data_IF_727055298400
#
_entry.id   IF_727055298400
#
_cell.length_a   1.000
_cell.length_b   1.000
_cell.length_c   1.000
_cell.angle_alpha   90.00
_cell.angle_beta   90.00
_cell.angle_gamma   90.00
#
_symmetry.space_group_name_H-M   'P 1'
#
loop_
_entity.id
_entity.type
_entity.pdbx_description
1 polymer ?
#
# COMPACT_ATOMS: atom_id res chain seq x y z
N UNK A 1 27.91 -5.35 4.45
CA UNK A 1 26.95 -4.65 5.05
C UNK A 1 26.10 -4.47 3.85
N UNK A 2 26.61 -4.43 2.60
CA UNK A 2 25.40 -4.16 1.30
C UNK A 2 24.78 -5.58 1.28
N UNK A 3 24.75 -6.30 1.08
CA UNK A 3 23.01 -7.49 1.38
C UNK A 3 22.39 -6.96 2.52
N UNK A 4 22.95 -6.40 3.88
CA UNK A 4 21.85 -6.09 4.96
C UNK A 4 21.12 -4.79 4.47
N UNK A 5 21.71 -3.58 3.86
CA UNK A 5 20.64 -2.63 3.46
C UNK A 5 19.40 -3.67 2.03
N UNK A 6 19.98 -3.59 1.05
CA UNK A 6 19.27 -4.49 0.33
C UNK A 6 17.98 -5.54 0.66
N UNK A 7 19.04 -6.14 1.58
CA UNK A 7 17.50 -6.75 2.42
C UNK A 7 16.25 -6.25 3.29
N UNK A 8 16.92 -5.05 3.93
CA UNK A 8 15.84 -4.49 4.91
C UNK A 8 14.77 -3.46 3.60
N UNK A 9 15.82 -3.21 2.58
CA UNK A 9 15.06 -2.49 1.74
C UNK A 9 13.51 -3.04 0.89
N UNK A 10 14.36 -4.55 0.30
CA UNK A 10 13.44 -5.81 0.28
C UNK A 10 12.40 -6.18 0.92
N UNK A 11 12.84 -5.91 2.56
CA UNK A 11 11.41 -5.92 3.81
C UNK A 11 10.68 -4.79 3.09
N UNK A 12 10.90 -3.77 3.25
CA UNK A 12 10.07 -2.26 3.05
C UNK A 12 9.50 -2.69 1.62
N UNK A 13 9.80 -2.91 0.44
CA UNK A 13 9.46 -3.50 -0.93
C UNK A 13 8.33 -4.19 -1.02
N UNK A 14 8.65 -5.52 0.05
CA UNK A 14 7.33 -6.25 0.10
C UNK A 14 5.96 -5.77 0.83
N UNK A 15 6.66 -5.32 2.43
CA UNK A 15 5.38 -4.80 2.63
C UNK A 15 4.80 -3.74 2.88
N UNK A 16 5.58 -2.63 1.76
CA UNK A 16 4.74 -1.85 1.15
C UNK A 16 3.68 -2.09 0.08
N UNK A 17 4.27 -3.04 -0.40
CA UNK A 17 3.72 -3.70 -1.74
C UNK A 17 2.58 -4.52 -1.39
N UNK A 18 2.36 -5.14 0.05
CA UNK A 18 1.58 -5.91 -0.05
C UNK A 18 0.36 -5.06 0.59
N UNK A 19 0.57 -4.10 2.00
CA UNK A 19 -0.67 -3.29 2.34
C UNK A 19 -1.04 -2.37 1.18
N UNK A 20 -0.03 -1.87 0.43
CA UNK A 20 -0.95 -0.97 -1.09
C UNK A 20 -1.90 -2.16 -1.40
N UNK A 21 -1.69 -2.99 -2.26
CA UNK A 21 -2.14 -3.91 -3.18
C UNK A 21 -3.60 -4.11 -2.20
N UNK A 22 -3.21 -5.09 -0.68
CA UNK A 22 -3.99 -4.79 0.20
C UNK A 22 -5.09 -3.85 0.24
N UNK A 23 -4.71 -2.47 0.29
CA UNK A 23 -6.03 -1.33 0.89
C UNK A 23 -6.48 -0.98 -0.53
N UNK A 24 -5.95 -1.21 -1.55
CA UNK A 24 -6.81 -1.22 -3.09
C UNK A 24 -7.97 -2.46 -2.67
N UNK A 25 -7.34 -3.23 -2.92
CA UNK A 25 -8.17 -4.35 -2.95
C UNK A 25 -9.50 -4.34 -1.56
N UNK A 26 -9.65 -3.32 -1.16
CA UNK A 26 -10.04 -2.71 0.10
C UNK A 26 -11.39 -2.27 -0.55
N UNK A 27 -11.19 -1.18 -1.57
CA UNK A 27 -11.98 -0.36 -1.89
C UNK A 27 -12.79 -1.07 -3.06
N UNK A 28 -12.76 -2.04 -3.27
CA UNK A 28 -14.01 -3.27 -3.95
C UNK A 28 -14.44 -3.83 -3.07
N UNK A 29 -13.87 -4.84 -1.82
CA UNK A 29 -14.25 -5.89 -1.11
C UNK A 29 -14.64 -5.06 0.19
N UNK A 30 -14.81 -3.68 0.73
CA UNK A 30 -15.54 -3.07 1.48
C UNK A 30 -16.76 -3.57 2.24
N UNK A 31 -17.22 -3.67 3.44
CA UNK A 31 -18.30 -4.03 3.33
C UNK A 31 -19.01 -2.81 2.81
N UNK A 32 -20.95 -2.66 2.45
CA UNK A 32 -21.21 -1.25 2.80
C UNK A 32 -21.48 -1.00 4.03
N UNK A 33 -21.68 0.80 4.04
CA UNK A 33 -22.19 1.06 5.21
C UNK A 33 -23.26 2.28 4.72
N UNK A 34 -24.49 2.12 5.32
CA UNK A 34 -25.55 3.03 4.66
C UNK A 34 -25.10 4.74 5.31
N UNK A 35 -23.84 5.00 6.25
CA UNK A 35 -23.87 6.36 6.18
C UNK A 35 -22.81 6.27 4.74
N UNK A 36 -23.47 7.77 4.26
CA UNK A 36 -22.66 7.84 2.84
C UNK A 36 -21.71 8.41 3.22
N UNK A 37 -21.27 9.30 4.24
CA UNK A 37 -20.11 9.92 4.97
C UNK A 37 -19.16 9.33 4.95
N UNK A 38 -19.23 8.41 5.88
CA UNK A 38 -18.53 6.94 6.74
C UNK A 38 -17.69 6.25 5.39
N UNK A 39 -18.51 5.72 3.84
CA UNK A 39 -18.47 5.22 2.86
C UNK A 39 -17.60 6.16 1.59
N UNK A 40 -17.30 7.67 1.64
CA UNK A 40 -17.20 8.26 0.76
C UNK A 40 -14.95 8.50 1.72
N UNK A 41 -15.19 8.28 2.77
CA UNK A 41 -14.11 8.50 3.71
C UNK A 41 -13.33 7.33 3.82
N UNK A 42 -13.59 6.16 3.97
CA UNK A 42 -13.66 4.56 3.63
C UNK A 42 -12.88 4.61 2.32
N UNK A 43 -13.78 4.80 0.95
CA UNK A 43 -12.85 4.93 -0.61
C UNK A 43 -12.02 6.12 -0.46
N UNK A 44 -12.14 6.68 -0.14
CA UNK A 44 -10.71 8.04 -0.25
C UNK A 44 -9.29 7.22 0.57
N UNK A 45 -9.42 7.19 1.73
CA UNK A 45 -8.55 6.38 2.62
C UNK A 45 -7.89 5.05 2.18
N UNK A 46 -8.52 4.23 1.08
CA UNK A 46 -7.77 2.74 0.97
C UNK A 46 -7.44 2.96 -0.49
N UNK A 47 -7.84 4.19 -1.35
CA UNK A 47 -6.90 4.85 -2.97
C UNK A 47 -5.78 5.34 -2.20
N UNK A 48 -6.44 6.25 -1.29
CA UNK A 48 -4.92 7.34 -0.49
C UNK A 48 -3.66 6.14 -0.26
N UNK A 49 -4.41 4.96 1.10
CA UNK A 49 -3.07 4.43 1.17
C UNK A 49 -2.80 2.97 0.13
N UNK A 50 -3.23 2.83 -0.58
CA UNK A 50 -3.23 1.56 -1.88
C UNK A 50 -2.24 2.53 -2.46
N UNK A 51 -2.67 3.74 -2.68
CA UNK A 51 -1.45 4.27 -4.00
C UNK A 51 -0.27 4.62 -3.18
N UNK A 52 -0.55 5.00 -2.14
CA UNK A 52 1.08 5.39 -1.02
C UNK A 52 1.88 3.91 -1.16
N UNK A 53 1.19 3.31 -0.83
CA UNK A 53 1.94 2.03 -0.65
C UNK A 53 3.03 1.63 -2.30
N UNK A 54 1.60 1.75 -3.06
CA UNK A 54 2.68 1.59 -4.25
C UNK A 54 3.99 2.26 -4.72
N UNK A 55 3.78 3.18 -4.39
CA UNK A 55 4.68 4.54 -4.65
C UNK A 55 5.69 4.46 -3.72
N UNK A 56 5.76 3.33 -2.90
CA UNK A 56 6.76 3.03 -2.18
C UNK A 56 7.51 1.92 -2.52
N UNK A 57 7.13 1.16 -2.76
CA UNK A 57 7.20 -0.20 -3.47
C UNK A 57 7.81 0.00 -4.55
N UNK A 58 7.72 1.22 -4.96
CA UNK A 58 8.31 1.18 -6.60
C UNK A 58 9.46 1.96 -6.63
N UNK A 59 9.81 2.76 -5.22
CA UNK A 59 11.46 3.63 -4.61
C UNK A 59 11.85 2.58 -4.49
N UNK A 60 11.43 1.66 -3.25
CA UNK A 60 12.27 0.64 -3.24
C UNK A 60 12.93 -0.38 -4.24
N UNK A 61 12.17 -1.22 -5.05
CA UNK A 61 12.53 -1.42 -6.44
C UNK A 61 13.23 -0.36 -7.38
N UNK A 62 13.18 0.58 -7.36
CA UNK A 62 14.24 1.69 -7.92
C UNK A 62 15.74 1.71 -7.00
N UNK A 63 15.51 1.00 -5.81
CA UNK A 63 16.67 1.71 -4.91
C UNK A 63 17.70 0.15 -4.75
N UNK A 64 16.53 -1.10 -5.11
CA UNK A 64 17.57 -2.11 -4.99
C UNK A 64 18.02 -2.66 -6.60
N UNK A 65 17.53 -2.30 -7.87
CA UNK A 65 17.67 -2.72 -9.05
C UNK A 65 18.84 -1.33 -9.12
#
# INVERSE_FOLDING_TARGET
MENILDAILFAVLVASGGLGLTSLAMFFLATPTDDTEVRQRQRFEFTFFGVAGLVIMFVMWYAIS
#
